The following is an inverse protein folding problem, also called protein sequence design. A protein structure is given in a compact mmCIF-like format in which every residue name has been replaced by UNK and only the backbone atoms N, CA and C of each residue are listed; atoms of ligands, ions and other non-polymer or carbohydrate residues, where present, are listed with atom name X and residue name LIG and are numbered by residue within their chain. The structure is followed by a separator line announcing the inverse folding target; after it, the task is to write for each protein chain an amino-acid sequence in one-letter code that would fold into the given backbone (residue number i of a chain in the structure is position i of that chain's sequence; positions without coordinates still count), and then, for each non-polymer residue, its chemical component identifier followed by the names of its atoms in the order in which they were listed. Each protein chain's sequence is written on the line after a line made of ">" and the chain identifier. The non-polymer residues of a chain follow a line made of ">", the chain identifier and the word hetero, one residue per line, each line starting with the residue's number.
data_IF_230914526976
#
_entry.id   IF_230914526976
#
_cell.length_a   1.000
_cell.length_b   1.000
_cell.length_c   1.000
_cell.angle_alpha   90.00
_cell.angle_beta   90.00
_cell.angle_gamma   90.00
#
_symmetry.space_group_name_H-M   'P 1'
#
loop_
_entity.id
_entity.type
_entity.pdbx_description
1 polymer ?
#
# COMPACT_ATOMS: atom_id res chain seq x y z
N UNK A 1 -25.57 117.83 14.88
CA UNK A 1 -25.19 116.52 14.98
C UNK A 1 -26.26 115.41 15.05
N UNK A 2 -25.97 114.69 13.47
CA UNK A 2 -27.22 114.01 13.16
C UNK A 2 -27.07 112.47 14.23
N UNK A 3 -28.41 111.75 14.77
CA UNK A 3 -28.74 110.80 15.39
C UNK A 3 -28.30 109.81 14.24
N UNK A 4 -27.74 109.19 14.20
CA UNK A 4 -27.69 107.76 13.70
C UNK A 4 -28.57 106.83 14.55
N UNK A 5 -29.69 106.76 13.99
CA UNK A 5 -30.91 106.06 14.37
C UNK A 5 -30.57 104.27 14.37
N UNK A 6 -30.49 103.77 15.79
CA UNK A 6 -30.87 102.23 16.46
C UNK A 6 -31.21 101.80 14.83
N UNK A 7 -32.34 102.02 14.50
CA UNK A 7 -32.20 100.88 13.20
C UNK A 7 -31.78 100.72 11.85
N UNK A 8 -30.77 101.99 11.78
CA UNK A 8 -29.91 101.56 10.47
C UNK A 8 -28.89 100.45 10.78
N UNK A 9 -28.34 100.68 12.39
CA UNK A 9 -27.73 99.32 12.77
C UNK A 9 -27.95 98.30 12.75
N UNK A 10 -29.32 97.95 13.15
CA UNK A 10 -29.82 96.55 13.39
C UNK A 10 -30.09 95.68 11.47
N UNK A 11 -29.98 96.98 10.90
CA UNK A 11 -30.86 96.17 9.68
C UNK A 11 -29.11 96.23 8.68
N UNK A 12 -27.92 96.97 9.14
CA UNK A 12 -26.83 96.58 8.71
C UNK A 12 -25.99 94.62 9.00
N UNK A 13 -26.62 95.09 10.35
CA UNK A 13 -26.40 93.55 11.15
C UNK A 13 -26.51 92.38 10.82
N UNK A 14 -28.24 92.33 10.21
CA UNK A 14 -28.98 91.32 9.49
C UNK A 14 -28.83 90.91 8.56
N UNK A 15 -28.43 92.07 7.41
CA UNK A 15 -27.80 92.03 6.31
C UNK A 15 -26.63 90.43 6.20
N UNK A 16 -25.20 91.64 6.69
CA UNK A 16 -24.15 90.94 7.09
C UNK A 16 -23.81 89.25 7.59
N UNK A 17 -25.22 88.66 8.52
CA UNK A 17 -25.55 87.55 9.13
C UNK A 17 -26.42 86.54 8.11
N UNK A 18 -27.47 87.19 7.68
CA UNK A 18 -28.17 86.86 5.99
C UNK A 18 -26.73 86.24 4.70
N UNK A 19 -26.29 87.41 4.79
CA UNK A 19 -24.98 87.15 3.45
C UNK A 19 -23.83 85.98 4.21
N UNK A 20 -23.78 86.28 5.64
CA UNK A 20 -22.62 85.16 5.90
C UNK A 20 -23.41 83.63 6.13
N UNK A 21 -24.69 83.22 6.63
CA UNK A 21 -25.80 82.16 6.20
C UNK A 21 -25.48 81.42 4.55
N UNK A 22 -25.94 82.71 3.82
CA UNK A 22 -26.35 82.41 2.75
C UNK A 22 -24.58 82.36 2.07
N UNK A 23 -23.90 82.16 2.64
CA UNK A 23 -22.53 82.05 1.49
C UNK A 23 -21.91 80.70 2.35
N UNK A 24 -22.51 80.66 3.92
CA UNK A 24 -21.98 79.16 4.64
C UNK A 24 -22.87 78.09 3.44
N UNK A 25 -24.29 78.29 3.62
CA UNK A 25 -25.28 77.26 2.92
C UNK A 25 -24.69 77.26 1.76
N UNK A 26 -24.38 77.79 0.61
CA UNK A 26 -23.67 77.88 -0.40
C UNK A 26 -22.52 77.13 -0.43
N UNK A 27 -21.64 77.36 0.08
CA UNK A 27 -20.28 76.34 0.85
C UNK A 27 -20.59 74.89 0.82
N UNK A 28 -21.80 74.79 2.04
CA UNK A 28 -22.10 73.53 2.35
C UNK A 28 -23.02 72.52 1.15
N UNK A 29 -23.60 73.71 0.03
CA UNK A 29 -24.74 73.05 -1.02
C UNK A 29 -23.74 72.43 -2.12
N UNK A 30 -22.45 73.68 -2.64
CA UNK A 30 -21.49 72.86 -3.46
C UNK A 30 -20.55 72.24 -3.31
N UNK A 31 -20.36 71.40 -2.19
CA UNK A 31 -19.57 70.70 -1.75
C UNK A 31 -19.62 69.52 -2.65
N UNK A 32 -19.28 68.95 -4.56
CA UNK A 32 -19.41 68.43 -4.62
C UNK A 32 -18.96 67.21 -4.68
N UNK A 33 -20.43 66.44 -4.54
CA UNK A 33 -20.29 65.47 -4.13
C UNK A 33 -19.31 64.70 -4.51
N UNK A 34 -18.29 63.85 -3.84
CA UNK A 34 -17.27 62.67 -4.12
C UNK A 34 -17.93 61.62 -5.19
N UNK A 35 -16.95 62.21 -6.38
CA UNK A 35 -17.69 60.97 -7.42
C UNK A 35 -17.38 59.91 -6.68
N UNK A 36 -18.40 58.59 -6.88
CA UNK A 36 -18.37 57.37 -6.52
C UNK A 36 -17.61 57.08 -7.99
N UNK A 37 -17.16 57.47 -9.26
CA UNK A 37 -17.18 56.69 -10.36
C UNK A 37 -15.54 56.86 -9.72
N UNK A 38 -14.66 57.99 -8.74
CA UNK A 38 -13.65 57.78 -8.30
C UNK A 38 -13.37 56.19 -7.88
N UNK A 39 -12.20 55.12 -9.39
CA UNK A 39 -11.93 53.97 -9.06
C UNK A 39 -11.18 54.29 -7.98
N UNK A 40 -11.63 53.01 -7.12
CA UNK A 40 -10.75 52.67 -5.51
C UNK A 40 -9.42 52.77 -6.16
N UNK A 41 -8.78 53.13 -5.50
CA UNK A 41 -7.17 52.76 -5.61
C UNK A 41 -6.65 51.70 -5.74
N UNK A 42 -5.93 51.53 -7.04
CA UNK A 42 -5.43 49.74 -6.97
C UNK A 42 -4.84 49.22 -6.05
N UNK A 43 -5.59 47.71 -5.48
CA UNK A 43 -4.88 47.15 -4.35
C UNK A 43 -3.53 46.82 -4.85
N UNK A 44 -2.64 47.19 -4.03
CA UNK A 44 -1.03 46.54 -4.35
C UNK A 44 -0.87 45.44 -3.67
N UNK A 45 -0.01 44.34 -3.85
CA UNK A 45 0.29 43.50 -2.91
C UNK A 45 1.93 43.92 -3.43
N UNK A 46 2.42 43.08 -2.33
CA UNK A 46 3.84 42.74 -2.27
C UNK A 46 4.30 41.12 -2.58
N UNK A 47 4.69 41.03 -3.53
CA UNK A 47 5.12 39.74 -4.39
C UNK A 47 6.36 39.44 -2.85
N UNK A 48 5.71 38.32 -2.68
CA UNK A 48 6.77 37.41 -1.37
C UNK A 48 7.29 35.91 -1.98
N UNK A 49 8.33 35.57 -1.51
CA UNK A 49 8.69 34.53 -2.04
C UNK A 49 8.11 33.17 -1.31
N UNK A 50 7.53 32.07 -2.03
CA UNK A 50 6.88 31.21 -1.35
C UNK A 50 6.86 29.93 -2.33
N UNK A 51 6.42 28.85 -1.64
CA UNK A 51 5.90 27.60 -2.25
C UNK A 51 4.36 27.12 -1.61
N UNK A 52 4.06 26.70 -3.41
CA UNK A 52 2.83 26.47 -4.02
C UNK A 52 3.18 24.78 -4.24
N UNK A 53 2.18 23.72 -3.54
CA UNK A 53 2.37 22.68 -3.78
C UNK A 53 0.52 22.27 -3.37
N UNK A 54 0.35 20.40 -3.94
CA UNK A 54 -0.44 20.10 -3.38
C UNK A 54 -0.72 18.79 -3.64
N UNK A 55 -1.09 18.10 -2.16
CA UNK A 55 -1.36 16.82 -1.72
C UNK A 55 -2.42 16.21 -1.45
N UNK A 56 -2.98 15.22 -1.36
CA UNK A 56 -4.24 14.72 -1.45
C UNK A 56 -4.02 13.19 -0.16
N UNK A 57 -4.41 13.27 0.64
CA UNK A 57 -4.29 12.06 1.93
C UNK A 57 -5.24 11.02 1.98
N UNK A 58 -4.86 10.28 1.72
CA UNK A 58 -5.59 8.67 1.27
C UNK A 58 -4.79 7.78 2.45
N UNK A 59 -5.60 6.21 2.37
CA UNK A 59 -5.07 5.19 2.93
C UNK A 59 -4.17 4.74 1.73
N UNK A 60 -3.62 4.35 2.39
CA UNK A 60 -2.59 2.87 1.29
C UNK A 60 -2.76 1.76 2.68
N UNK A 61 -3.17 0.57 1.45
CA UNK A 61 -3.57 -0.62 2.35
C UNK A 61 -2.30 -1.38 1.60
N UNK A 62 -1.39 -2.37 2.59
CA UNK A 62 -0.43 -3.23 2.51
C UNK A 62 -0.97 -4.66 2.76
N UNK A 63 -0.33 -5.55 2.14
CA UNK A 63 -0.65 -6.80 2.52
C UNK A 63 0.36 -7.93 1.28
N UNK A 64 0.03 -9.07 1.82
CA UNK A 64 1.50 -10.10 1.50
C UNK A 64 -0.05 -10.82 0.76
N UNK A 65 0.22 -10.75 -0.90
CA UNK A 65 -0.53 -11.63 -1.88
C UNK A 65 0.35 -13.37 -1.44
N UNK A 66 -0.35 -13.84 -0.44
CA UNK A 66 -0.21 -15.35 -0.36
C UNK A 66 -0.60 -16.18 -1.47
N UNK A 67 0.24 -16.91 -2.38
CA UNK A 67 -0.39 -17.99 -2.93
C UNK A 67 -0.44 -19.25 -2.80
N UNK A 68 -1.39 -20.24 -2.99
CA UNK A 68 -1.19 -21.56 -2.44
C UNK A 68 -0.45 -22.63 -2.96
N UNK A 69 0.29 -22.91 -2.41
CA UNK A 69 2.30 -23.73 -2.55
C UNK A 69 1.93 -25.29 -2.73
N UNK A 70 1.21 -25.83 -1.87
CA UNK A 70 1.47 -27.15 -1.80
C UNK A 70 -0.35 -27.30 -1.21
N UNK A 71 -0.36 -28.75 -0.90
CA UNK A 71 -1.88 -29.73 -0.49
C UNK A 71 -1.32 -30.50 0.30
N UNK A 72 -2.08 -30.37 1.71
CA UNK A 72 -1.97 -31.52 2.65
C UNK A 72 -2.51 -32.81 2.10
N UNK A 73 -1.65 -33.87 1.97
CA UNK A 73 -2.07 -35.53 1.56
C UNK A 73 -1.98 -36.37 2.90
N UNK A 74 -2.01 -35.74 4.33
CA UNK A 74 -1.92 -36.17 5.21
C UNK A 74 -3.96 -36.00 5.81
N UNK A 75 -3.97 -37.09 6.68
CA UNK A 75 -5.58 -37.46 7.73
C UNK A 75 -5.12 -37.71 8.80
N UNK A 76 -5.39 -36.77 10.12
CA UNK A 76 -5.53 -36.94 11.38
C UNK A 76 -5.10 -35.55 12.05
N UNK A 77 -5.07 -35.60 13.18
CA UNK A 77 -4.79 -34.34 13.87
C UNK A 77 -3.56 -33.48 13.60
N UNK A 78 -3.60 -31.99 13.91
CA UNK A 78 -2.29 -31.50 13.60
C UNK A 78 -1.63 -31.90 15.47
N UNK A 79 -0.45 -32.23 15.38
CA UNK A 79 0.42 -32.71 16.57
C UNK A 79 1.23 -31.99 16.84
N UNK A 80 2.27 -30.93 16.18
CA UNK A 80 2.85 -29.71 16.01
C UNK A 80 2.81 -29.13 14.74
N UNK A 81 3.42 -27.94 14.96
CA UNK A 81 3.97 -26.54 13.90
C UNK A 81 5.55 -26.17 14.43
N UNK A 82 6.66 -26.95 14.04
CA UNK A 82 7.81 -26.54 13.98
C UNK A 82 8.12 -25.11 13.71
N UNK A 83 7.71 -25.19 12.45
CA UNK A 83 7.48 -23.79 11.13
C UNK A 83 6.56 -23.15 11.42
N UNK A 84 7.17 -21.64 11.69
CA UNK A 84 6.12 -20.27 11.65
C UNK A 84 5.59 -19.81 10.28
N UNK A 85 4.80 -19.25 10.77
CA UNK A 85 4.43 -17.97 9.01
C UNK A 85 5.94 -16.80 9.08
N UNK A 86 6.08 -16.86 8.15
CA UNK A 86 7.02 -16.08 7.67
C UNK A 86 8.47 -16.51 7.55
N UNK A 87 8.39 -18.11 8.23
CA UNK A 87 10.05 -18.59 8.42
C UNK A 87 10.15 -19.06 6.98
N UNK A 88 11.37 -18.79 6.23
CA UNK A 88 12.22 -19.70 5.30
C UNK A 88 11.99 -21.28 5.57
N UNK A 89 11.70 -21.84 4.50
CA UNK A 89 11.84 -23.34 4.70
C UNK A 89 13.11 -23.80 3.33
N UNK A 90 13.39 -25.05 3.68
CA UNK A 90 14.54 -25.23 2.59
C UNK A 90 13.93 -27.12 2.38
N UNK A 91 14.44 -27.58 1.36
CA UNK A 91 14.27 -29.16 1.13
C UNK A 91 14.52 -30.12 2.27
N UNK A 92 13.53 -31.06 2.75
CA UNK A 92 13.98 -31.89 3.71
C UNK A 92 12.89 -31.11 5.11
N UNK A 93 12.84 -30.20 5.11
CA UNK A 93 12.48 -28.92 6.49
C UNK A 93 10.74 -29.80 6.95
N UNK A 94 10.53 -30.09 7.88
CA UNK A 94 9.19 -30.57 8.68
C UNK A 94 8.30 -29.46 8.89
N UNK A 95 7.50 -29.51 7.88
CA UNK A 95 6.68 -27.90 8.21
C UNK A 95 5.28 -28.40 9.32
N UNK A 96 4.80 -29.57 9.46
CA UNK A 96 4.08 -29.50 10.42
C UNK A 96 4.23 -30.99 10.97
N UNK A 97 3.18 -31.82 12.15
CA UNK A 97 3.21 -33.34 12.32
C UNK A 97 1.95 -33.44 12.48
N UNK A 98 1.61 -34.44 11.54
CA UNK A 98 0.28 -35.18 11.79
C UNK A 98 -0.16 -36.38 12.79
N UNK A 99 -0.75 -36.63 13.40
CA UNK A 99 -0.57 -37.95 14.56
C UNK A 99 0.95 -38.06 14.75
N UNK A 100 1.55 -37.43 14.42
CA UNK A 100 2.93 -37.70 15.28
C UNK A 100 3.86 -37.62 14.20
N UNK A 101 3.39 -38.28 12.64
CA UNK A 101 3.95 -38.46 11.67
C UNK A 101 4.58 -36.89 10.77
N UNK A 102 5.55 -36.98 10.11
CA UNK A 102 5.82 -35.54 9.66
C UNK A 102 6.19 -35.36 8.82
N UNK A 103 5.23 -34.27 8.43
CA UNK A 103 5.04 -33.28 6.58
C UNK A 103 5.99 -32.66 6.21
N UNK A 104 6.97 -32.82 5.32
CA UNK A 104 8.06 -32.81 4.97
C UNK A 104 8.42 -32.19 3.31
N UNK A 105 8.59 -30.63 3.30
CA UNK A 105 8.61 -30.35 1.81
C UNK A 105 9.79 -30.81 1.03
N UNK A 106 9.33 -30.67 0.03
CA UNK A 106 10.15 -30.84 -1.19
C UNK A 106 10.31 -30.24 -2.76
N UNK A 107 10.98 -30.25 -3.62
CA UNK A 107 11.01 -29.31 -4.62
C UNK A 107 9.94 -30.30 -5.66
N UNK A 108 8.83 -29.72 -5.97
CA UNK A 108 8.37 -30.73 -7.43
C UNK A 108 6.93 -30.04 -7.88
N UNK A 109 6.66 -29.93 -8.98
CA UNK A 109 5.32 -29.22 -9.61
C UNK A 109 4.20 -30.64 -9.99
N UNK A 110 4.47 -31.83 -9.37
CA UNK A 110 3.34 -32.23 -9.27
C UNK A 110 3.20 -32.85 -7.89
N UNK A 111 1.79 -32.64 -6.95
CA UNK A 111 1.39 -32.47 -5.62
C UNK A 111 1.61 -34.28 -5.95
N UNK A 112 2.01 -34.42 -4.22
CA UNK A 112 1.66 -36.27 -4.13
C UNK A 112 -0.02 -36.42 -4.03
N UNK A 113 0.54 -37.78 -4.91
CA UNK A 113 -1.34 -38.33 -4.75
C UNK A 113 -1.66 -39.24 -4.33
N UNK A 114 -0.77 -40.26 -4.36
CA UNK A 114 -0.64 -41.31 -3.86
C UNK A 114 0.69 -42.39 -2.85
N UNK A 115 0.51 -43.16 -2.30
CA UNK A 115 1.72 -43.36 -1.30
C UNK A 115 2.33 -44.50 -2.77
N UNK A 116 3.65 -44.03 -2.82
CA UNK A 116 5.12 -44.58 -2.93
C UNK A 116 5.97 -45.86 -2.61
N UNK A 117 6.12 -46.73 -3.34
CA UNK A 117 6.60 -47.66 -2.70
C UNK A 117 7.08 -48.55 -3.89
N UNK A 118 7.78 -49.67 -3.73
CA UNK A 118 8.64 -50.44 -4.89
C UNK A 118 7.41 -51.25 -5.85
N UNK A 119 8.41 -50.86 -7.27
CA UNK A 119 7.39 -50.77 -8.49
C UNK A 119 6.12 -49.97 -8.94
N UNK A 120 6.44 -48.83 -8.28
CA UNK A 120 5.88 -47.63 -8.39
C UNK A 120 6.96 -46.54 -9.32
N UNK A 121 6.22 -45.93 -10.22
CA UNK A 121 7.15 -45.31 -11.72
C UNK A 121 5.97 -44.04 -11.57
N UNK A 122 6.94 -42.84 -12.21
CA UNK A 122 6.34 -41.70 -12.47
C UNK A 122 6.77 -40.28 -12.08
N UNK A 123 6.55 -39.59 -12.47
CA UNK A 123 7.35 -37.99 -12.37
C UNK A 123 7.38 -37.32 -10.57
N UNK A 124 6.32 -38.33 -9.75
CA UNK A 124 6.03 -38.13 -8.25
C UNK A 124 7.41 -38.99 -7.86
N UNK A 125 7.55 -40.23 -8.44
CA UNK A 125 8.73 -40.73 -7.98
C UNK A 125 10.07 -40.35 -7.85
N UNK A 126 10.25 -39.39 -9.11
CA UNK A 126 11.31 -38.35 -9.87
C UNK A 126 11.72 -37.79 -8.66
N UNK A 127 10.80 -36.31 -8.40
CA UNK A 127 10.85 -35.59 -7.60
C UNK A 127 11.43 -35.95 -5.75
N UNK A 128 10.89 -37.50 -5.57
CA UNK A 128 11.14 -38.31 -4.18
C UNK A 128 12.57 -38.47 -4.22
N UNK A 129 13.09 -38.91 -5.27
CA UNK A 129 14.55 -39.64 -5.46
C UNK A 129 15.07 -37.87 -5.56
N UNK A 130 14.91 -37.20 -6.16
CA UNK A 130 15.78 -35.95 -6.09
C UNK A 130 15.86 -35.29 -4.50
N UNK A 131 14.67 -35.25 -3.92
CA UNK A 131 14.55 -34.86 -2.22
C UNK A 131 15.78 -35.94 -1.72
N UNK A 132 15.78 -36.84 -1.80
CA UNK A 132 16.51 -37.91 -1.10
C UNK A 132 17.68 -38.06 -1.65
N UNK A 133 18.33 -37.52 -3.36
CA UNK A 133 19.53 -36.96 -3.10
C UNK A 133 19.88 -35.80 -2.87
N UNK A 134 19.05 -35.21 -2.95
CA UNK A 134 19.20 -33.16 -1.94
C UNK A 134 19.96 -33.48 -0.40
N UNK A 135 18.98 -34.73 0.29
CA UNK A 135 19.31 -34.84 1.73
C UNK A 135 20.26 -36.02 1.89
N UNK A 136 21.72 -36.31 0.68
CA UNK A 136 22.38 -37.13 0.96
C UNK A 136 21.74 -39.02 1.28
N UNK A 137 20.51 -39.16 1.34
CA UNK A 137 19.87 -40.73 1.30
C UNK A 137 19.92 -41.88 0.08
N UNK A 138 20.21 -41.02 -0.70
CA UNK A 138 20.35 -41.73 -2.66
C UNK A 138 21.71 -41.22 -3.51
N UNK A 139 22.41 -41.89 -3.71
CA UNK A 139 23.69 -41.67 -4.76
C UNK A 139 23.58 -42.13 -6.05
N UNK A 140 22.43 -42.29 -6.64
CA UNK A 140 22.04 -42.58 -7.79
C UNK A 140 21.02 -41.78 -8.54
N UNK A 141 21.17 -40.91 -9.70
CA UNK A 141 20.67 -40.41 -10.43
C UNK A 141 19.08 -40.43 -10.59
N UNK A 142 18.32 -39.67 -10.27
CA UNK A 142 16.39 -39.90 -10.35
C UNK A 142 15.95 -40.25 -11.76
N UNK A 143 15.59 -41.55 -12.21
CA UNK A 143 15.11 -42.15 -13.35
C UNK A 143 13.62 -42.20 -12.80
N UNK A 144 12.73 -41.80 -12.05
CA UNK A 144 11.29 -42.19 -11.58
C UNK A 144 10.72 -43.42 -11.31
N UNK A 145 11.62 -44.19 -11.09
CA UNK A 145 11.57 -45.87 -10.90
C UNK A 145 11.38 -46.25 -9.34
N UNK A 146 10.84 -46.32 -8.33
CA UNK A 146 11.00 -47.07 -7.04
C UNK A 146 11.58 -48.06 -6.90
N UNK A 147 12.76 -48.67 -7.44
CA UNK A 147 13.63 -49.40 -7.04
C UNK A 147 14.20 -49.51 -5.58
N UNK A 148 15.17 -50.57 -5.40
CA UNK A 148 15.11 -51.33 -4.03
C UNK A 148 16.53 -50.20 -3.35
N UNK A 149 17.10 -49.28 -4.31
CA UNK A 149 18.34 -48.41 -4.23
C UNK A 149 17.23 -47.29 -3.45
N UNK A 150 16.04 -46.55 -3.79
CA UNK A 150 14.73 -45.83 -3.52
C UNK A 150 14.59 -46.43 -2.10
N UNK A 151 13.83 -47.41 -2.59
CA UNK A 151 13.21 -47.88 -1.24
C UNK A 151 14.31 -48.08 0.04
N UNK A 152 15.83 -48.43 -0.17
CA UNK A 152 16.52 -48.16 0.81
C UNK A 152 16.69 -46.87 1.34
N UNK A 153 16.95 -46.24 0.58
CA UNK A 153 17.02 -44.31 1.05
C UNK A 153 16.08 -44.09 1.78
N UNK A 154 14.66 -44.23 1.55
CA UNK A 154 13.70 -44.13 2.23
C UNK A 154 13.51 -44.57 3.47
N UNK A 155 13.88 -45.38 3.66
CA UNK A 155 13.56 -46.50 5.09
C UNK A 155 15.06 -45.74 5.78
N UNK A 156 16.18 -45.61 5.22
CA UNK A 156 17.34 -44.29 5.83
C UNK A 156 16.63 -43.53 6.04
N UNK A 157 16.01 -42.32 5.94
CA UNK A 157 15.49 -41.43 5.65
C UNK A 157 14.20 -41.09 6.64
N UNK A 158 12.86 -42.51 6.63
CA UNK A 158 12.28 -42.40 7.83
C UNK A 158 13.08 -42.62 8.69
N UNK A 159 14.03 -42.90 9.57
CA UNK A 159 14.94 -43.26 10.42
C UNK A 159 15.23 -42.18 10.89
N UNK A 160 16.08 -41.48 10.37
CA UNK A 160 16.43 -39.88 10.67
C UNK A 160 15.33 -39.31 11.22
N UNK A 161 14.22 -39.48 10.57
CA UNK A 161 13.16 -38.64 10.79
C UNK A 161 12.05 -39.28 12.16
N UNK A 162 13.17 -40.36 12.69
CA UNK A 162 12.32 -41.14 13.86
C UNK A 162 10.93 -41.59 13.91
N UNK A 163 10.59 -42.15 12.49
CA UNK A 163 9.65 -42.87 12.13
C UNK A 163 9.61 -44.05 11.92
N UNK A 164 8.37 -44.91 11.48
CA UNK A 164 8.55 -46.31 11.44
C UNK A 164 9.50 -46.71 9.62
N UNK A 165 10.27 -47.39 9.61
CA UNK A 165 11.36 -47.42 7.99
C UNK A 165 10.78 -48.36 7.76
N UNK A 166 9.37 -48.59 7.16
CA UNK A 166 8.93 -49.48 6.46
C UNK A 166 9.36 -49.33 4.56
N UNK A 167 9.74 -48.03 4.23
CA UNK A 167 10.13 -47.90 2.96
C UNK A 167 9.33 -47.75 2.33
N UNK A 168 7.65 -47.25 2.60
CA UNK A 168 6.94 -46.52 1.91
C UNK A 168 6.97 -45.50 2.57
N UNK A 169 6.48 -44.38 0.93
CA UNK A 169 6.23 -42.92 1.08
C UNK A 169 4.51 -42.79 1.41
N UNK A 170 4.01 -42.61 2.24
CA UNK A 170 2.31 -41.80 2.40
C UNK A 170 2.30 -40.74 1.57
N UNK A 171 0.99 -40.31 0.68
CA UNK A 171 0.96 -39.00 0.10
C UNK A 171 0.98 -38.09 1.11
N UNK A 172 0.81 -38.76 2.37
CA UNK A 172 0.74 -37.29 3.11
C UNK A 172 1.69 -36.87 4.23
N UNK A 173 2.96 -37.39 3.41
CA UNK A 173 4.46 -37.50 4.13
C UNK A 173 5.34 -36.11 3.55
N UNK A 174 4.83 -35.87 2.39
CA UNK A 174 5.63 -34.97 1.36
C UNK A 174 4.51 -34.05 1.10
N UNK A 175 4.89 -32.72 1.32
CA UNK A 175 4.72 -31.51 0.55
C UNK A 175 5.07 -31.09 -0.62
N UNK A 176 5.20 -31.23 -2.05
CA UNK A 176 5.55 -30.50 -2.89
C UNK A 176 5.10 -29.22 -3.16
N UNK A 177 6.36 -28.25 -3.59
CA UNK A 177 6.20 -26.77 -3.58
C UNK A 177 6.82 -26.48 -4.85
N UNK A 178 6.79 -25.80 -5.60
CA UNK A 178 7.38 -25.67 -7.12
C UNK A 178 9.11 -25.00 -7.28
N UNK A 179 9.01 -23.98 -5.78
CA UNK A 179 10.95 -23.52 -5.51
C UNK A 179 10.89 -24.10 -3.99
N UNK A 180 12.38 -24.33 -3.92
CA UNK A 180 12.79 -24.09 -2.62
C UNK A 180 14.33 -23.15 -2.56
N UNK A 181 15.23 -22.64 -1.84
CA UNK A 181 14.29 -21.90 -0.65
C UNK A 181 12.96 -21.00 -0.81
N UNK A 182 12.22 -21.55 -0.08
CA UNK A 182 10.76 -20.56 0.35
C UNK A 182 10.27 -20.22 1.05
N UNK A 183 10.31 -18.59 1.48
CA UNK A 183 8.72 -18.52 2.67
C UNK A 183 7.79 -18.86 2.61
N UNK A 184 7.21 -19.34 3.78
CA UNK A 184 5.77 -20.00 4.02
C UNK A 184 4.78 -19.53 4.75
N UNK A 185 3.66 -19.32 4.52
CA UNK A 185 2.70 -19.35 5.48
C UNK A 185 1.68 -20.33 5.54
N UNK A 186 0.71 -20.48 6.37
CA UNK A 186 -0.27 -21.51 6.65
C UNK A 186 -1.87 -20.61 6.94
N UNK A 187 -2.51 -21.81 6.35
CA UNK A 187 -4.19 -21.25 5.91
C UNK A 187 -4.29 -21.23 7.21
N UNK A 188 -5.54 -20.74 8.13
CA UNK A 188 -6.16 -20.82 8.90
C UNK A 188 -6.96 -22.29 9.23
N UNK A 189 -6.55 -22.91 8.79
CA UNK A 189 -7.28 -24.27 8.94
C UNK A 189 -5.96 -25.39 9.39
N UNK A 190 -4.85 -25.06 9.52
CA UNK A 190 -3.54 -25.27 9.66
C UNK A 190 -3.07 -25.00 11.29
N UNK A 191 -3.51 -25.65 12.26
CA UNK A 191 -3.01 -25.44 13.77
C UNK A 191 -2.86 -26.41 14.78
N UNK A 192 -2.54 -26.44 15.39
CA UNK A 192 -2.21 -27.49 16.04
C UNK A 192 -3.35 -27.92 16.85
N UNK A 193 -4.16 -29.47 17.12
CA UNK A 193 -5.31 -29.89 17.40
C UNK A 193 -6.52 -30.21 16.24
N UNK A 194 -6.00 -29.16 14.84
CA UNK A 194 -6.97 -29.07 13.96
C UNK A 194 -6.56 -30.77 13.00
N UNK A 195 -7.93 -31.32 12.63
CA UNK A 195 -8.17 -32.51 12.05
C UNK A 195 -8.47 -31.92 10.56
N UNK A 196 -7.10 -32.70 9.73
CA UNK A 196 -6.74 -32.80 8.48
C UNK A 196 -7.85 -33.99 7.88
N UNK A 197 -8.10 -34.15 6.59
CA UNK A 197 -9.16 -34.81 6.07
C UNK A 197 -8.13 -34.89 4.48
N UNK A 198 -7.17 -34.59 3.97
CA UNK A 198 -6.08 -34.30 2.88
C UNK A 198 -6.78 -33.95 1.91
N UNK A 199 -5.98 -33.13 1.15
CA UNK A 199 -6.54 -32.41 -0.23
C UNK A 199 -6.69 -31.24 0.42
N UNK A 200 -6.68 -30.29 1.44
CA UNK A 200 -6.75 -29.24 1.93
C UNK A 200 -5.16 -28.20 1.56
N UNK A 201 -5.86 -27.49 0.93
CA UNK A 201 -4.53 -26.09 0.31
C UNK A 201 -3.82 -25.18 2.05
N UNK A 202 -3.17 -25.54 2.33
CA UNK A 202 -2.90 -25.62 3.81
C UNK A 202 -1.10 -24.74 3.74
N UNK A 203 -0.92 -25.19 2.89
CA UNK A 203 0.88 -24.45 2.67
C UNK A 203 0.81 -23.36 1.42
N UNK A 204 1.07 -22.07 2.27
CA UNK A 204 1.24 -20.99 1.21
C UNK A 204 2.76 -20.33 1.09
N UNK A 205 2.76 -19.76 -0.29
CA UNK A 205 3.98 -19.34 -0.11
C UNK A 205 3.97 -17.38 0.24
N UNK A 206 4.74 -16.83 0.71
CA UNK A 206 5.12 -15.16 0.81
C UNK A 206 5.82 -14.81 -0.53
N UNK A 207 5.55 -13.80 -1.17
CA UNK A 207 5.88 -13.06 -1.98
C UNK A 207 7.60 -12.50 -1.16
N UNK A 208 8.24 -11.87 -1.98
CA UNK A 208 9.42 -11.19 -1.49
C UNK A 208 8.84 -9.60 -0.77
N UNK A 209 8.01 -9.46 -1.56
CA UNK A 209 7.58 -7.65 -1.11
C UNK A 209 5.68 -7.88 -1.18
N UNK A 210 5.74 -7.16 0.05
CA UNK A 210 3.74 -6.86 -0.06
C UNK A 210 4.07 -5.80 -1.02
N UNK A 211 2.42 -6.21 -1.29
CA UNK A 211 1.31 -5.25 -2.18
C UNK A 211 0.76 -4.06 -1.66
N UNK A 212 1.15 -2.80 -1.91
CA UNK A 212 0.94 -1.40 -1.46
C UNK A 212 -0.56 -1.22 -2.64
N UNK A 213 -2.06 -0.54 -1.75
CA UNK A 213 -2.71 -0.34 -3.01
C UNK A 213 -3.30 1.06 -2.19
N UNK A 214 -3.51 1.92 -2.86
CA UNK A 214 -4.39 3.21 -2.37
C UNK A 214 -5.97 2.83 -2.89
N UNK A 215 -7.08 2.49 -2.49
CA UNK A 215 -8.41 2.31 -3.23
C UNK A 215 -9.01 3.79 -3.26
N UNK A 216 -9.74 3.78 -4.60
CA UNK A 216 -9.76 4.98 -4.94
C UNK A 216 -11.84 4.72 -5.78
N UNK A 217 -12.40 5.85 -5.23
CA UNK A 217 -13.76 5.97 -6.12
C UNK A 217 -13.09 7.09 -7.47
N UNK A 218 -13.82 6.14 -9.20
CA UNK A 218 -13.65 7.23 -10.07
C UNK A 218 -13.17 8.48 -10.35
N UNK A 219 -14.21 8.73 -8.85
CA UNK A 219 -14.41 10.58 -9.27
C UNK A 219 -12.61 11.07 -8.53
N UNK A 220 -12.45 10.03 -7.29
CA UNK A 220 -10.72 10.31 -7.05
C UNK A 220 -9.86 10.14 -7.86
N UNK A 221 -9.76 8.96 -8.40
CA UNK A 221 -8.78 8.66 -9.18
C UNK A 221 -8.23 9.71 -10.25
N UNK A 222 -9.69 10.67 -10.88
CA UNK A 222 -9.11 11.39 -11.58
C UNK A 222 -8.31 12.66 -11.06
N UNK A 223 -8.38 12.89 -9.84
CA UNK A 223 -7.51 13.86 -9.30
C UNK A 223 -6.09 13.29 -8.55
N UNK A 224 -5.86 12.35 -9.05
CA UNK A 224 -3.90 11.81 -9.22
C UNK A 224 -3.33 11.37 -10.14
N UNK A 225 -2.65 12.16 -10.48
CA UNK A 225 -1.79 11.61 -12.00
C UNK A 225 -0.74 10.33 -12.00
N UNK A 226 -0.91 9.63 -12.71
CA UNK A 226 -0.06 8.44 -12.70
C UNK A 226 1.59 9.00 -13.03
N UNK A 227 2.09 8.03 -12.26
CA UNK A 227 3.53 8.28 -11.62
C UNK A 227 3.46 9.20 -10.44
N UNK A 228 2.74 9.45 -10.03
CA UNK A 228 2.55 10.80 -8.72
C UNK A 228 3.37 9.89 -7.32
N UNK A 229 4.25 10.86 -6.68
CA UNK A 229 4.93 10.94 -6.13
C UNK A 229 3.77 10.54 -4.59
N UNK A 230 4.28 9.82 -3.89
CA UNK A 230 3.61 8.93 -2.61
C UNK A 230 4.43 9.04 -1.64
N UNK A 231 4.05 9.51 -0.55
CA UNK A 231 4.74 9.36 0.89
C UNK A 231 4.09 9.24 1.69
N UNK A 232 4.25 7.41 2.41
CA UNK A 232 3.45 6.50 3.14
C UNK A 232 4.16 6.73 4.26
N UNK A 233 3.34 6.52 5.53
CA UNK A 233 3.74 7.31 6.90
C UNK A 233 3.62 6.10 7.27
N UNK A 234 4.72 5.62 8.48
CA UNK A 234 4.90 4.39 9.43
C UNK A 234 5.08 4.77 10.51
N UNK A 235 5.38 4.48 11.63
CA UNK A 235 5.52 4.60 13.23
C UNK A 235 7.12 5.24 13.61
N UNK A 236 8.08 4.94 12.36
CA UNK A 236 9.69 5.23 12.38
C UNK A 236 10.08 6.08 11.92
N UNK A 237 9.17 6.68 10.70
CA UNK A 237 9.60 7.59 9.13
C UNK A 237 8.27 7.59 8.32
N UNK A 238 9.19 7.55 7.22
CA UNK A 238 8.08 7.47 5.70
C UNK A 238 9.25 6.71 4.57
N UNK A 239 8.19 6.36 3.70
CA UNK A 239 8.64 5.33 3.03
C UNK A 239 8.33 6.44 1.54
N UNK A 240 9.04 6.51 0.70
CA UNK A 240 9.35 7.12 -0.27
C UNK A 240 8.54 6.07 -1.39
N UNK A 241 7.24 6.44 -2.01
CA UNK A 241 6.82 5.48 -3.26
C UNK A 241 6.51 6.51 -4.58
N UNK A 242 6.02 5.60 -5.51
CA UNK A 242 5.02 6.44 -6.81
C UNK A 242 4.10 5.49 -6.84
N UNK A 243 3.00 6.27 -7.73
CA UNK A 243 1.92 5.45 -8.17
C UNK A 243 2.51 4.61 -9.87
N UNK A 244 2.75 3.06 -9.98
CA UNK A 244 2.87 2.08 -10.48
C UNK A 244 1.66 2.40 -11.90
N UNK A 245 0.70 1.85 -11.22
CA UNK A 245 -0.22 1.29 -12.59
C UNK A 245 -1.46 1.91 -11.21
N UNK A 246 -3.18 1.82 -12.07
CA UNK A 246 -4.60 2.02 -11.56
C UNK A 246 -4.92 0.60 -12.03
N UNK A 247 -5.51 -0.60 -10.99
CA UNK A 247 -6.01 -1.48 -11.32
C UNK A 247 -7.62 -1.66 -11.30
N UNK A 248 -8.42 -2.47 -11.83
CA UNK A 248 -9.64 -2.45 -11.04
C UNK A 248 -9.57 -3.29 -9.98
N UNK A 249 -9.99 -2.72 -8.67
CA UNK A 249 -10.34 -3.40 -7.55
C UNK A 249 -11.48 -4.33 -7.15
N UNK A 250 -11.02 -5.37 -6.81
CA UNK A 250 -12.04 -6.51 -6.71
C UNK A 250 -13.70 -6.17 -5.79
N UNK A 251 -13.56 -4.94 -5.55
CA UNK A 251 -14.31 -4.43 -4.96
C UNK A 251 -15.40 -3.47 -6.14
N UNK A 252 -16.43 -3.93 -6.22
CA UNK A 252 -17.19 -2.80 -7.61
C UNK A 252 -17.26 -1.45 -7.36
N UNK A 253 -16.77 -0.85 -8.74
CA UNK A 253 -16.85 0.60 -8.82
C UNK A 253 -15.65 0.66 -8.05
N UNK A 254 -14.26 0.46 -7.61
CA UNK A 254 -13.61 1.24 -7.16
C UNK A 254 -12.09 1.00 -7.86
N UNK A 255 -10.75 1.59 -7.58
CA UNK A 255 -10.16 1.30 -8.53
C UNK A 255 -9.10 1.24 -7.53
N UNK A 256 -7.92 -0.01 -7.42
CA UNK A 256 -6.50 0.41 -6.59
C UNK A 256 -5.63 1.29 -7.65
N UNK A 257 -4.83 1.93 -7.04
CA UNK A 257 -3.65 2.54 -7.16
C UNK A 257 -3.06 1.82 -6.38
N UNK A 258 -1.59 0.77 -7.37
CA UNK A 258 -0.54 0.23 -6.98
C UNK A 258 0.37 1.01 -7.30
N UNK A 259 1.45 0.98 -5.85
CA UNK A 259 2.28 1.45 -5.50
C UNK A 259 3.38 0.92 -5.00
N UNK A 260 4.65 1.27 -6.12
CA UNK A 260 5.94 0.58 -5.82
C UNK A 260 7.11 1.46 -5.23
N UNK A 261 8.36 1.71 -5.25
CA UNK A 261 9.05 1.63 -4.10
C UNK A 261 9.96 3.29 -5.23
N UNK A 262 10.50 4.42 -4.52
CA UNK A 262 10.21 5.61 -5.29
C UNK A 262 11.61 4.98 -6.62
N UNK A 263 12.59 3.85 -6.38
CA UNK A 263 13.57 3.35 -6.82
C UNK A 263 13.28 2.10 -7.55
N UNK A 264 11.72 1.79 -7.92
CA UNK A 264 11.51 1.05 -8.52
C UNK A 264 10.95 -0.63 -7.57
N UNK A 265 11.92 -0.42 -6.47
CA UNK A 265 11.74 -1.99 -5.89
C UNK A 265 10.35 -2.02 -4.90
N UNK A 266 10.62 -2.55 -3.57
CA UNK A 266 9.33 -2.48 -2.46
C UNK A 266 9.30 -1.11 -2.10
N UNK A 267 8.18 -0.74 -1.60
CA UNK A 267 7.66 0.45 -0.73
C UNK A 267 8.32 0.50 0.50
N UNK A 268 8.76 -0.44 0.95
CA UNK A 268 9.17 -0.95 2.69
C UNK A 268 10.14 -1.38 2.70
N UNK A 269 10.73 -1.89 1.41
CA UNK A 269 12.42 -2.27 1.64
C UNK A 269 12.53 -3.07 2.37
N UNK A 270 13.38 -3.43 3.09
CA UNK A 270 13.93 -4.72 4.08
C UNK A 270 13.15 -4.33 5.53
N UNK A 271 12.39 -3.04 5.44
CA UNK A 271 11.28 -2.80 6.93
C UNK A 271 9.99 -3.85 6.81
N UNK A 272 10.04 -4.28 5.36
CA UNK A 272 7.92 -4.83 5.35
C UNK A 272 7.85 -5.86 6.41
N UNK A 273 9.01 -6.73 6.69
CA UNK A 273 8.32 -7.87 7.73
C UNK A 273 7.91 -7.25 9.09
N UNK A 274 8.65 -5.93 9.20
CA UNK A 274 8.61 -5.45 10.83
C UNK A 274 7.14 -4.38 11.01
N UNK A 275 6.64 -3.81 9.63
CA UNK A 275 5.49 -3.47 9.95
C UNK A 275 4.37 -3.49 8.97
N UNK A 276 4.58 -4.52 8.19
CA UNK A 276 3.31 -5.69 7.20
C UNK A 276 2.83 -6.81 7.75
N UNK A 277 1.80 -6.73 8.37
CA UNK A 277 0.82 -8.10 8.90
C UNK A 277 1.23 -9.18 7.86
N UNK A 278 1.74 -10.10 8.07
CA UNK A 278 1.72 -11.46 6.90
C UNK A 278 0.16 -11.84 6.70
N UNK A 279 -0.43 -12.00 7.92
CA UNK A 279 -1.82 -12.14 6.95
C UNK A 279 -3.09 -11.34 7.17
N UNK A 280 -2.63 -10.29 7.58
CA UNK A 280 -3.27 -9.34 8.24
C UNK A 280 -3.25 -8.21 7.08
N UNK A 281 -4.34 -7.44 6.76
CA UNK A 281 -3.99 -5.82 5.77
C UNK A 281 -2.95 -4.71 7.11
N UNK A 282 -2.31 -4.01 6.29
CA UNK A 282 -2.27 -2.91 7.19
C UNK A 282 -2.12 -2.06 6.73
N UNK A 283 -2.95 -0.86 7.39
CA UNK A 283 -3.29 0.54 7.16
C UNK A 283 -1.98 1.54 7.39
N UNK A 284 -2.20 2.60 6.01
CA UNK A 284 -1.01 3.48 6.38
C UNK A 284 -1.69 4.76 6.28
N UNK A 285 -0.91 5.74 6.18
CA UNK A 285 -1.46 7.12 5.82
C UNK A 285 -0.25 7.17 4.72
N UNK A 286 -0.59 7.76 3.50
CA UNK A 286 -0.01 8.08 2.18
C UNK A 286 -0.47 9.52 1.90
N UNK A 287 0.45 9.99 1.70
CA UNK A 287 0.59 11.99 1.09
C UNK A 287 0.37 11.27 -0.26
N UNK A 288 -0.01 11.80 -1.10
CA UNK A 288 -0.04 11.36 -2.99
C UNK A 288 0.20 13.14 -3.31
N UNK A 289 1.07 13.25 -3.87
CA UNK A 289 2.06 14.72 -4.59
C UNK A 289 1.11 14.63 -5.71
N UNK A 290 0.26 15.44 -5.82
CA UNK A 290 -0.42 15.86 -6.93
C UNK A 290 -0.09 17.49 -7.70
N UNK A 291 0.52 18.22 -7.32
CA UNK A 291 0.85 19.29 -8.10
C UNK A 291 2.37 19.30 -7.12
N UNK A 292 3.93 19.39 -7.42
CA UNK A 292 4.91 19.38 -6.45
C UNK A 292 4.80 20.20 -5.89
N UNK A 293 5.88 20.60 -4.95
CA UNK A 293 6.14 22.07 -4.25
C UNK A 293 6.81 22.87 -5.22
N UNK A 294 6.77 23.77 -5.72
CA UNK A 294 7.44 24.57 -6.55
C UNK A 294 7.32 26.22 -5.54
N UNK A 295 8.57 26.16 -5.74
CA UNK A 295 9.04 27.62 -5.37
C UNK A 295 9.35 29.18 -6.07
N UNK A 296 8.77 29.80 -5.71
CA UNK A 296 8.83 31.38 -6.65
C UNK A 296 8.05 32.35 -6.17
N UNK A 297 7.86 33.37 -6.79
CA UNK A 297 6.71 34.60 -6.53
C UNK A 297 5.24 34.35 -6.34
N UNK A 298 4.64 34.69 -5.19
CA UNK A 298 3.16 34.45 -4.78
C UNK A 298 2.40 35.66 -4.97
N UNK A 299 1.84 35.79 -5.68
CA UNK A 299 0.55 36.92 -6.07
C UNK A 299 -0.58 36.16 -5.49
N UNK A 300 -1.76 36.52 -4.50
CA UNK A 300 -3.05 35.80 -4.48
C UNK A 300 -4.25 35.93 -5.77
N UNK A 301 -4.67 35.04 -5.95
CA UNK A 301 -5.74 35.05 -7.37
C UNK A 301 -6.63 36.49 -7.61
N UNK A 302 -6.69 37.35 -6.89
CA UNK A 302 -7.31 38.57 -6.91
C UNK A 302 -6.18 39.47 -7.42
N UNK A 303 -4.87 39.14 -7.35
CA UNK A 303 -4.38 40.17 -8.05
C UNK A 303 -4.04 40.04 -9.45
N UNK A 304 -4.52 38.73 -9.98
CA UNK A 304 -4.70 38.86 -11.03
C UNK A 304 -5.49 38.88 -12.13
N UNK A 305 -5.12 40.36 -12.88
CA UNK A 305 -5.73 40.58 -13.67
C UNK A 305 -5.85 39.95 -15.16
N UNK A 306 -7.08 39.98 -16.09
CA UNK A 306 -6.97 39.39 -17.43
C UNK A 306 -7.27 40.75 -18.18
N UNK A 307 -6.10 40.75 -18.85
CA UNK A 307 -6.39 41.78 -20.08
C UNK A 307 -7.44 41.51 -21.30
N UNK A 308 -7.68 42.36 -22.26
CA UNK A 308 -8.98 42.61 -22.85
C UNK A 308 -9.44 41.16 -24.06
N UNK A 309 -8.20 39.92 -23.91
CA UNK A 309 -7.89 39.02 -24.85
C UNK A 309 -8.53 37.75 -23.46
N UNK A 310 -8.37 38.35 -22.37
CA UNK A 310 -9.12 37.48 -21.23
C UNK A 310 -7.61 36.37 -21.16
N UNK A 311 -6.65 37.13 -21.35
CA UNK A 311 -5.15 35.84 -20.70
C UNK A 311 -4.93 37.22 -19.66
N UNK A 312 -4.11 36.11 -18.61
CA UNK A 312 -3.94 36.24 -17.26
C UNK A 312 -2.15 37.13 -17.38
#
# INVERSE_FOLDING_TARGET
>A
MPQVTRTGVAAGVAFVLVGAMGFWAGRVALVSPENPLTAPAPLTYTVEEGQVGRSLTFTAIAHWELSPAGRNGAAGVVTSMPVTAGDEVSAGDVLYTVDLRPVVVAVGSVPAFRDMSLAAAGPDVAQLQELLVALGFLDVEPDGVFGRSTQSAVKAWQRSLGVKDDGVLGAGDVVFVPELPVRVAFADSLRVGARLSGGEEVVLTVPADPTFVIPLSPEQRSLVPLAAEVKVTYPEGVWEARVQEAVESPQMGRLDLVLGGADGGSVCGDDCAAWVGLLDQTDFRAQVVVIPDTVGPLVPISAIGTDAANEP
#
